data_IF_826371205317
#
_entry.id   IF_826371205317
#
_cell.length_a   1.000
_cell.length_b   1.000
_cell.length_c   1.000
_cell.angle_alpha   90.00
_cell.angle_beta   90.00
_cell.angle_gamma   90.00
#
_symmetry.space_group_name_H-M   'P 1'
#
loop_
_entity.id
_entity.type
_entity.pdbx_description
1 polymer ?
#
# COMPACT_ATOMS: atom_id res chain seq x y z
N UNK A 1 24.76 14.92 3.64
CA UNK A 1 24.56 14.34 4.56
C UNK A 1 23.96 13.99 5.66
N UNK A 2 23.27 13.29 6.49
CA UNK A 2 22.22 12.66 7.13
C UNK A 2 21.90 13.97 8.31
N UNK A 3 22.23 14.75 8.44
CA UNK A 3 22.05 15.61 9.63
C UNK A 3 20.92 16.93 8.44
N UNK A 4 21.09 16.98 7.37
CA UNK A 4 20.24 18.05 6.61
C UNK A 4 19.14 17.13 6.31
N UNK A 5 19.06 15.55 5.95
CA UNK A 5 17.64 14.73 5.89
C UNK A 5 17.13 14.66 6.99
N UNK A 6 18.04 14.73 8.42
CA UNK A 6 17.09 15.03 9.97
C UNK A 6 16.63 16.37 10.19
N UNK A 7 17.09 17.18 9.39
CA UNK A 7 17.00 18.82 9.36
C UNK A 7 15.93 19.26 9.02
N UNK A 8 15.61 18.78 7.56
CA UNK A 8 14.45 18.58 6.59
C UNK A 8 13.23 17.76 7.35
N UNK A 9 12.90 16.64 7.75
CA UNK A 9 12.24 15.98 8.44
C UNK A 9 11.88 16.74 9.35
N UNK A 10 12.95 17.08 10.94
CA UNK A 10 12.12 17.40 12.14
C UNK A 10 11.60 19.38 11.34
N UNK A 11 11.60 19.94 10.73
CA UNK A 11 11.26 21.11 9.48
C UNK A 11 9.84 20.54 9.18
N UNK A 12 9.46 20.10 8.86
CA UNK A 12 8.59 19.09 7.91
C UNK A 12 7.16 18.90 8.81
N UNK A 13 7.70 18.12 9.98
CA UNK A 13 7.10 17.73 11.50
C UNK A 13 6.81 19.11 12.38
N UNK A 14 7.75 20.06 12.59
CA UNK A 14 7.24 20.94 12.97
C UNK A 14 5.86 21.82 12.31
N UNK A 15 6.54 21.89 10.68
CA UNK A 15 4.84 22.82 10.56
C UNK A 15 3.56 21.72 9.80
N UNK A 16 4.05 20.20 10.22
CA UNK A 16 2.49 19.56 10.35
C UNK A 16 2.36 20.18 11.94
N UNK A 17 2.77 19.82 12.74
CA UNK A 17 2.05 20.24 14.45
C UNK A 17 1.79 21.92 13.98
N UNK A 18 2.29 22.78 13.27
CA UNK A 18 1.67 24.41 13.97
C UNK A 18 0.51 24.14 13.03
N UNK A 19 0.44 23.61 12.07
CA UNK A 19 -1.61 23.15 11.35
C UNK A 19 -1.64 22.76 12.45
N UNK A 20 -2.09 21.50 12.75
CA UNK A 20 -2.42 20.68 13.71
C UNK A 20 -3.02 21.63 14.97
N UNK A 21 -2.05 22.33 15.57
CA UNK A 21 -2.46 23.74 16.53
C UNK A 21 -3.56 24.73 16.01
N UNK A 22 -3.92 24.99 14.69
CA UNK A 22 -4.68 25.67 14.06
C UNK A 22 -6.01 25.27 13.81
N UNK A 23 -6.21 23.60 14.06
CA UNK A 23 -7.61 23.17 13.93
C UNK A 23 -8.27 23.30 15.29
N UNK A 24 -9.67 23.60 15.11
CA UNK A 24 -10.78 23.96 15.58
C UNK A 24 -10.79 22.77 16.79
N UNK A 25 -10.84 23.30 17.87
CA UNK A 25 -11.32 22.28 19.17
C UNK A 25 -12.76 21.57 18.54
N UNK A 26 -12.84 20.51 18.39
CA UNK A 26 -14.06 19.55 17.82
C UNK A 26 -14.53 18.88 19.52
N UNK A 27 -15.76 19.13 19.45
CA UNK A 27 -16.23 18.66 20.93
C UNK A 27 -16.17 17.18 20.71
N UNK A 28 -16.47 16.57 21.90
CA UNK A 28 -16.18 14.62 21.91
C UNK A 28 -17.40 14.12 21.87
N UNK A 29 -18.03 13.43 20.60
CA UNK A 29 -18.65 12.86 20.74
C UNK A 29 -19.69 12.41 22.18
N UNK A 30 -20.74 12.49 22.80
CA UNK A 30 -21.09 12.28 24.15
C UNK A 30 -20.98 11.15 24.50
N UNK A 31 -21.40 10.12 23.54
CA UNK A 31 -20.98 8.79 23.67
C UNK A 31 -19.82 7.98 23.58
N UNK A 32 -18.47 8.58 23.43
CA UNK A 32 -17.33 8.20 23.17
C UNK A 32 -16.71 6.92 24.41
N UNK A 33 -17.16 5.99 23.12
CA UNK A 33 -16.64 4.57 24.22
C UNK A 33 -15.31 4.78 23.93
N UNK A 34 -15.19 4.41 25.71
CA UNK A 34 -13.85 3.99 26.15
C UNK A 34 -13.05 3.38 24.92
N UNK A 35 -11.73 3.17 24.88
CA UNK A 35 -10.82 2.56 23.96
C UNK A 35 -10.31 1.42 24.43
N UNK A 36 -10.45 -0.03 24.08
CA UNK A 36 -10.34 -1.29 24.81
C UNK A 36 -10.79 -2.47 23.92
N UNK A 37 -10.44 -3.66 24.21
CA UNK A 37 -10.73 -4.86 23.69
C UNK A 37 -12.10 -5.30 23.75
N UNK A 38 -12.69 -4.76 24.20
CA UNK A 38 -14.34 -4.92 24.19
C UNK A 38 -14.68 -4.10 22.25
N UNK A 39 -14.04 -3.15 22.53
CA UNK A 39 -14.36 -2.12 21.68
C UNK A 39 -13.93 -2.81 20.11
N UNK A 40 -12.65 -3.26 20.49
CA UNK A 40 -12.02 -4.00 19.11
C UNK A 40 -12.94 -5.32 18.89
N UNK A 41 -13.86 -6.26 19.67
CA UNK A 41 -14.48 -7.24 19.43
C UNK A 41 -15.72 -6.94 18.69
N UNK A 42 -16.13 -5.55 19.22
CA UNK A 42 -17.38 -5.01 18.22
C UNK A 42 -17.45 -4.26 17.40
N UNK A 43 -16.06 -4.01 17.09
CA UNK A 43 -15.87 -3.82 15.32
C UNK A 43 -15.93 -4.55 14.20
N UNK A 44 -14.70 -5.95 14.98
CA UNK A 44 -15.14 -7.28 13.88
C UNK A 44 -16.50 -7.80 14.40
N UNK A 45 -16.88 -8.04 14.89
CA UNK A 45 -18.39 -8.33 15.19
C UNK A 45 -19.60 -7.53 13.79
N UNK A 46 -19.22 -6.01 14.01
CA UNK A 46 -19.36 -5.54 12.45
C UNK A 46 -19.19 -5.74 11.43
N UNK A 47 -17.72 -5.95 11.44
CA UNK A 47 -16.85 -6.17 9.86
C UNK A 47 -17.84 -7.47 9.40
N UNK A 48 -18.42 -8.56 10.30
CA UNK A 48 -18.76 -9.74 9.49
C UNK A 48 -20.18 -9.61 9.21
N UNK A 49 -20.89 -8.83 9.70
CA UNK A 49 -22.15 -8.16 8.79
C UNK A 49 -21.84 -7.33 7.67
N UNK A 50 -20.56 -6.39 7.51
CA UNK A 50 -20.41 -5.50 6.63
C UNK A 50 -19.72 -5.60 5.61
N UNK A 51 -20.07 -6.45 4.49
CA UNK A 51 -19.42 -7.27 3.70
C UNK A 51 -18.75 -6.42 2.72
N UNK A 52 -19.32 -5.73 2.14
CA UNK A 52 -18.21 -4.60 1.51
C UNK A 52 -16.98 -4.09 2.52
N UNK A 53 -17.19 -3.35 3.20
CA UNK A 53 -15.98 -3.20 3.92
C UNK A 53 -15.43 -4.00 4.73
N UNK A 54 -15.77 -5.31 4.81
CA UNK A 54 -15.14 -6.73 5.15
C UNK A 54 -14.30 -6.74 3.63
N UNK A 55 -15.12 -6.82 2.70
CA UNK A 55 -14.05 -7.41 1.56
C UNK A 55 -12.56 -6.29 1.24
N UNK A 56 -12.89 -4.66 1.33
CA UNK A 56 -12.19 -3.99 1.30
C UNK A 56 -10.63 -3.70 2.63
N UNK A 57 -11.39 -3.97 3.57
CA UNK A 57 -10.37 -4.71 4.64
C UNK A 57 -9.21 -5.85 4.03
N UNK A 58 -10.04 -7.01 3.56
CA UNK A 58 -9.44 -8.23 2.95
C UNK A 58 -8.38 -7.83 1.92
N UNK A 59 -8.71 -7.04 0.88
CA UNK A 59 -8.15 -6.98 -0.10
C UNK A 59 -6.98 -5.77 0.06
N UNK A 60 -7.20 -4.91 0.69
CA UNK A 60 -5.88 -4.37 1.71
C UNK A 60 -4.87 -5.13 2.13
N UNK A 61 -5.26 -6.23 3.35
CA UNK A 61 -4.66 -6.72 4.04
C UNK A 61 -3.71 -7.97 3.13
N UNK A 62 -4.23 -8.09 1.75
CA UNK A 62 -3.60 -9.24 1.33
C UNK A 62 -2.79 -8.25 0.74
N UNK A 63 -2.87 -7.06 -0.07
CA UNK A 63 -1.89 -6.18 -0.97
C UNK A 63 -0.74 -5.90 -0.13
N UNK A 64 -0.81 -5.51 1.28
CA UNK A 64 0.07 -5.11 2.12
C UNK A 64 0.89 -6.05 2.91
N UNK A 65 0.32 -7.51 3.23
CA UNK A 65 0.84 -8.87 3.19
C UNK A 65 1.80 -9.37 2.35
N UNK A 66 1.46 -9.38 1.25
CA UNK A 66 2.12 -10.11 -0.21
C UNK A 66 2.61 -9.37 -1.18
N UNK A 67 2.72 -7.72 -1.12
CA UNK A 67 2.92 -7.12 -2.23
C UNK A 67 3.67 -5.87 -1.65
N UNK A 68 4.40 -5.79 -0.83
CA UNK A 68 5.46 -4.63 -0.68
C UNK A 68 7.01 -5.32 -0.75
N UNK A 69 7.47 -5.27 -1.52
CA UNK A 69 9.06 -5.21 -1.69
C UNK A 69 9.88 -4.65 -1.23
N UNK A 70 10.00 -3.36 -0.03
CA UNK A 70 10.77 -2.16 0.82
C UNK A 70 11.79 -3.30 0.66
N UNK A 71 11.65 -3.92 1.95
CA UNK A 71 12.50 -5.13 2.56
C UNK A 71 13.81 -5.75 1.94
N UNK A 72 13.59 -5.85 0.75
CA UNK A 72 14.47 -6.20 -0.74
C UNK A 72 15.15 -5.42 -1.39
N UNK A 73 14.72 -4.02 -1.09
CA UNK A 73 15.64 -3.24 -1.74
C UNK A 73 16.70 -3.04 -1.60
N UNK A 74 17.47 -3.25 -0.33
CA UNK A 74 18.99 -3.09 0.01
C UNK A 74 19.78 -4.18 -0.81
N UNK A 75 19.16 -5.34 -0.81
CA UNK A 75 19.34 -6.76 -1.56
C UNK A 75 19.66 -6.44 -3.53
N UNK A 76 18.96 -6.12 -3.51
CA UNK A 76 18.31 -5.68 -5.15
C UNK A 76 19.10 -4.60 -5.57
N UNK A 77 19.96 -3.51 -4.63
CA UNK A 77 20.17 -1.95 -4.95
C UNK A 77 21.43 -2.92 -5.19
N UNK A 78 22.37 -3.46 -4.04
CA UNK A 78 23.37 -4.08 -4.04
C UNK A 78 23.81 -5.50 -4.76
N UNK A 79 22.94 -6.37 -5.14
CA UNK A 79 23.35 -7.71 -5.92
C UNK A 79 22.87 -8.08 -7.41
N UNK A 80 21.80 -7.07 -7.57
CA UNK A 80 20.66 -7.00 -8.70
C UNK A 80 20.95 -6.10 -9.51
N UNK A 81 20.48 -4.61 -9.13
CA UNK A 81 20.60 -3.20 -9.78
C UNK A 81 21.92 -2.88 -10.13
N UNK A 82 22.56 -2.94 -8.70
CA UNK A 82 23.82 -2.16 -8.50
C UNK A 82 23.25 -1.06 -8.14
N UNK A 83 24.33 -0.38 -7.86
CA UNK A 83 24.34 1.04 -7.40
C UNK A 83 23.96 1.42 -5.68
N UNK A 84 23.89 0.41 -5.21
CA UNK A 84 24.10 0.36 -3.51
C UNK A 84 22.72 1.40 -2.65
N UNK A 85 23.31 2.16 -2.17
CA UNK A 85 22.01 2.59 -1.23
C UNK A 85 21.95 3.75 -2.25
N UNK A 86 21.93 4.26 -3.23
CA UNK A 86 21.56 5.27 -4.19
C UNK A 86 20.56 4.71 -5.12
N UNK A 87 20.51 3.65 -5.38
CA UNK A 87 19.75 2.49 -5.72
C UNK A 87 18.57 2.47 -4.91
N UNK A 88 18.39 1.91 -4.03
CA UNK A 88 17.63 1.77 -2.51
C UNK A 88 16.76 3.33 -2.58
N UNK A 89 17.80 4.66 -2.47
CA UNK A 89 17.10 5.62 -2.24
C UNK A 89 16.14 5.97 -3.15
N UNK A 90 16.49 5.74 -4.65
CA UNK A 90 15.63 6.22 -5.50
C UNK A 90 14.29 5.01 -6.02
N UNK A 91 14.92 3.82 -5.47
CA UNK A 91 13.73 2.93 -5.65
C UNK A 91 12.47 3.36 -4.53
N UNK A 92 12.82 3.66 -3.43
CA UNK A 92 12.17 4.71 -2.39
C UNK A 92 11.60 5.27 -2.60
N UNK A 93 11.89 6.53 -3.18
CA UNK A 93 11.51 7.37 -3.81
C UNK A 93 10.45 7.65 -4.87
N UNK A 94 10.72 6.28 -5.60
CA UNK A 94 9.80 6.30 -7.03
C UNK A 94 8.24 5.80 -6.53
N UNK A 95 8.50 5.01 -5.51
CA UNK A 95 7.02 4.43 -5.13
C UNK A 95 6.47 5.78 -4.41
N UNK A 96 6.92 6.43 -3.34
CA UNK A 96 6.96 7.85 -2.73
C UNK A 96 5.98 8.91 -3.89
N UNK A 97 6.99 9.20 -5.01
CA UNK A 97 6.05 9.91 -5.92
C UNK A 97 5.72 9.45 -6.93
N UNK A 98 4.80 8.22 -6.79
CA UNK A 98 3.42 7.62 -7.52
C UNK A 98 2.45 8.09 -6.41
N UNK A 99 2.75 7.39 -5.88
CA UNK A 99 1.44 8.19 -4.08
C UNK A 99 1.36 9.36 -4.03
N UNK A 100 1.98 9.96 -4.36
CA UNK A 100 2.34 12.32 -4.51
C UNK A 100 1.16 12.38 -4.92
N UNK A 101 1.67 12.01 -6.82
CA UNK A 101 1.03 12.32 -7.78
C UNK A 101 -0.15 12.03 -8.20
N UNK A 102 -0.62 10.75 -7.40
CA UNK A 102 -2.01 10.39 -7.20
C UNK A 102 -2.69 10.88 -6.47
N UNK A 103 -2.23 11.28 -4.93
CA UNK A 103 -2.89 12.45 -4.02
C UNK A 103 -3.00 13.60 -4.64
N UNK A 104 -1.79 13.91 -5.19
CA UNK A 104 -1.98 15.12 -5.82
C UNK A 104 -3.20 15.41 -6.92
N UNK A 105 -3.56 14.42 -8.03
CA UNK A 105 -4.71 14.54 -8.93
C UNK A 105 -5.62 13.54 -8.55
N UNK A 106 -5.78 13.64 -7.27
CA UNK A 106 -7.37 12.66 -6.86
C UNK A 106 -8.31 13.52 -6.71
N UNK A 107 -8.78 15.25 -7.30
CA UNK A 107 -9.82 15.55 -7.19
C UNK A 107 -10.95 15.36 -7.94
N UNK A 108 -10.63 14.16 -9.22
CA UNK A 108 -11.63 13.42 -9.77
C UNK A 108 -11.72 12.19 -9.31
N UNK A 109 -11.21 11.50 -8.02
CA UNK A 109 -11.89 10.47 -7.45
C UNK A 109 -13.13 10.80 -6.87
N UNK A 110 -13.30 11.79 -6.15
CA UNK A 110 -15.42 12.52 -5.47
C UNK A 110 -16.42 12.34 -6.54
N UNK A 111 -16.38 12.06 -7.86
CA UNK A 111 -16.70 11.68 -8.91
C UNK A 111 -17.56 10.26 -9.32
N UNK A 112 -16.35 9.19 -8.82
CA UNK A 112 -16.53 7.86 -9.00
C UNK A 112 -17.61 7.70 -8.79
N UNK A 113 -19.01 7.09 -8.70
CA UNK A 113 -20.38 6.24 -8.47
C UNK A 113 -19.42 5.09 -8.19
N UNK A 114 -19.07 4.24 -8.99
CA UNK A 114 -18.63 2.95 -8.56
C UNK A 114 -16.80 2.18 -7.72
N UNK A 115 -17.32 2.99 -6.47
CA UNK A 115 -16.15 3.17 -5.66
C UNK A 115 -15.65 1.93 -5.20
N UNK A 116 -16.14 0.11 -5.60
CA UNK A 116 -15.86 -0.81 -5.00
C UNK A 116 -15.16 -1.48 -5.73
N UNK A 117 -15.75 -0.86 -7.53
CA UNK A 117 -14.91 -1.61 -8.89
C UNK A 117 -13.51 -0.87 -8.92
N UNK A 118 -13.50 0.62 -8.83
CA UNK A 118 -12.35 1.16 -8.35
C UNK A 118 -11.32 0.85 -7.95
N UNK A 119 -11.47 0.19 -6.52
CA UNK A 119 -10.72 -0.42 -5.38
C UNK A 119 -10.46 -1.81 -5.88
N UNK A 120 -11.35 -2.43 -6.36
CA UNK A 120 -11.03 -3.94 -7.44
C UNK A 120 -9.58 -3.79 -8.51
N UNK A 121 -9.74 -2.71 -9.59
CA UNK A 121 -9.28 -2.34 -10.31
C UNK A 121 -7.74 -1.87 -9.87
N UNK A 122 -8.08 -1.07 -8.80
CA UNK A 122 -6.53 -0.47 -8.46
C UNK A 122 -5.84 -1.47 -7.62
N UNK A 123 -5.90 -2.33 -7.14
CA UNK A 123 -5.66 -3.68 -6.45
C UNK A 123 -5.05 -4.33 -7.80
N UNK A 124 -5.67 -4.50 -8.52
CA UNK A 124 -5.34 -5.58 -9.49
C UNK A 124 -4.02 -4.65 -10.40
N UNK A 125 -3.93 -3.23 -10.86
CA UNK A 125 -2.87 -2.71 -11.14
C UNK A 125 -1.74 -2.94 -9.95
N UNK A 126 -1.79 -2.29 -8.60
CA UNK A 126 -0.88 -2.90 -8.21
C UNK A 126 -0.15 -4.10 -8.06
N UNK A 127 -0.81 -5.64 -7.86
CA UNK A 127 -0.37 -6.69 -7.88
C UNK A 127 0.18 -6.34 -9.21
N UNK A 128 -0.37 -5.86 -10.11
CA UNK A 128 0.58 -6.34 -11.95
C UNK A 128 1.78 -5.64 -11.24
N UNK A 129 2.08 -4.44 -10.97
CA UNK A 129 3.78 -3.72 -10.88
C UNK A 129 4.42 -4.40 -10.04
N UNK A 130 3.43 -4.95 -8.75
CA UNK A 130 4.41 -6.04 -8.01
C UNK A 130 5.26 -7.05 -8.92
N UNK A 131 4.51 -7.85 -9.47
CA UNK A 131 4.83 -8.96 -10.32
C UNK A 131 5.84 -8.30 -11.37
N UNK A 132 5.52 -6.66 -11.86
CA UNK A 132 6.83 -6.60 -12.62
C UNK A 132 8.21 -6.12 -12.12
N UNK A 133 7.80 -5.81 -10.84
CA UNK A 133 9.14 -5.41 -10.10
C UNK A 133 9.71 -6.89 -10.44
N UNK A 134 9.02 -7.88 -9.65
CA UNK A 134 9.42 -9.10 -9.82
C UNK A 134 10.29 -9.45 -10.86
N UNK A 135 9.64 -9.70 -11.94
CA UNK A 135 9.87 -10.09 -13.65
C UNK A 135 11.01 -9.09 -13.21
N UNK A 136 11.50 -7.72 -13.35
CA UNK A 136 12.83 -7.07 -13.67
C UNK A 136 14.10 -7.70 -12.83
N UNK A 137 13.61 -8.01 -11.38
CA UNK A 137 14.59 -8.67 -10.77
C UNK A 137 14.77 -10.08 -11.24
N UNK A 138 14.34 -11.31 -11.69
CA UNK A 138 14.32 -12.28 -12.21
C UNK A 138 15.07 -12.07 -13.69
N UNK A 139 14.61 -11.04 -14.60
CA UNK A 139 15.44 -11.20 -15.61
C UNK A 139 17.14 -10.62 -15.40
N UNK A 140 17.11 -9.69 -14.87
CA UNK A 140 18.68 -9.46 -14.19
C UNK A 140 19.03 -10.56 -13.26
N UNK A 141 18.35 -11.43 -12.73
CA UNK A 141 19.40 -12.33 -11.93
C UNK A 141 19.59 -13.69 -13.05
N UNK A 142 18.94 -13.80 -14.41
CA UNK A 142 18.97 -15.02 -14.82
C UNK A 142 19.65 -14.82 -16.43
N UNK A 143 19.39 -13.23 -16.88
CA UNK A 143 19.66 -12.49 -18.34
C UNK A 143 21.23 -12.78 -18.48
N UNK A 144 22.14 -13.52 -17.38
CA UNK A 144 23.66 -12.99 -18.14
C UNK A 144 23.89 -11.71 -18.22
N UNK A 145 23.72 -10.49 -17.62
CA UNK A 145 23.89 -9.40 -17.12
C UNK A 145 25.14 -9.25 -16.54
N UNK A 146 26.64 -7.85 -16.76
CA UNK A 146 27.47 -8.04 -16.27
C UNK A 146 27.33 -7.88 -15.15
N UNK A 147 28.21 -8.05 -13.99
CA UNK A 147 28.16 -8.10 -12.77
C UNK A 147 27.83 -6.77 -12.30
N UNK A 148 27.31 -6.44 -11.08
CA UNK A 148 26.83 -5.31 -10.32
C UNK A 148 27.81 -5.05 -9.43
N UNK A 149 28.14 -3.50 -9.64
CA UNK A 149 28.74 -3.05 -8.29
C UNK A 149 27.74 -2.09 -7.22
N UNK A 150 28.70 -1.94 -5.89
CA UNK A 150 28.32 -0.77 -4.94
C UNK A 150 28.07 0.27 -5.86
N UNK A 151 28.73 0.74 -6.75
CA UNK A 151 29.39 2.43 -7.54
C UNK A 151 27.95 2.39 -8.03
N UNK A 152 27.76 3.53 -8.09
CA UNK A 152 25.97 3.85 -8.88
C UNK A 152 26.45 3.62 -10.16
N UNK A 153 27.93 3.94 -10.93
CA UNK A 153 28.28 4.32 -12.05
C UNK A 153 28.23 2.83 -12.81
N UNK A 154 27.93 1.57 -12.30
CA UNK A 154 27.69 -0.12 -12.24
C UNK A 154 26.46 -0.45 -12.04
N UNK A 155 25.17 0.32 -12.07
CA UNK A 155 23.91 0.30 -11.75
C UNK A 155 23.24 0.15 -13.15
N UNK A 156 22.89 -0.66 -13.82
CA UNK A 156 21.91 -1.06 -14.88
C UNK A 156 21.29 -0.38 -14.94
N UNK A 157 21.26 1.07 -15.52
CA UNK A 157 19.64 2.11 -16.24
C UNK A 157 18.94 1.77 -16.55
N UNK A 158 18.42 0.25 -17.44
CA UNK A 158 17.43 -0.08 -18.13
C UNK A 158 16.45 -0.37 -16.87
N UNK A 159 17.18 -1.63 -16.01
CA UNK A 159 16.54 -2.67 -14.69
C UNK A 159 15.99 -1.23 -14.09
N UNK A 160 16.62 -0.33 -13.39
CA UNK A 160 16.66 0.94 -12.93
C UNK A 160 15.22 1.45 -13.10
N UNK A 161 15.40 1.90 -14.43
CA UNK A 161 14.27 2.47 -14.56
C UNK A 161 12.62 1.48 -14.51
N UNK A 162 12.96 0.35 -15.16
CA UNK A 162 11.70 -0.64 -15.26
C UNK A 162 11.47 -0.77 -13.87
N UNK A 163 12.54 -0.76 -12.86
CA UNK A 163 11.96 -1.17 -11.31
C UNK A 163 11.08 -0.02 -10.63
N UNK A 164 12.32 1.37 -11.30
CA UNK A 164 11.18 2.71 -10.45
C UNK A 164 9.42 2.92 -11.17
N UNK A 165 9.76 2.54 -12.74
CA UNK A 165 8.05 2.58 -13.20
C UNK A 165 7.20 2.02 -12.23
N UNK A 166 7.51 0.50 -11.96
CA UNK A 166 6.80 -0.22 -11.50
C UNK A 166 6.66 -0.18 -9.86
N UNK A 167 7.92 0.42 -9.30
CA UNK A 167 7.54 0.98 -7.98
C UNK A 167 6.57 1.93 -7.90
N UNK A 168 6.51 2.79 -9.01
CA UNK A 168 5.65 4.52 -8.57
C UNK A 168 4.09 3.98 -9.58
N UNK A 169 4.28 2.79 -10.09
CA UNK A 169 2.61 2.33 -10.61
C UNK A 169 2.26 1.48 -9.11
N UNK A 170 3.09 1.11 -8.31
CA UNK A 170 2.36 0.38 -6.70
C UNK A 170 1.97 1.45 -6.04
N UNK A 171 2.63 2.59 -5.82
CA UNK A 171 2.18 3.61 -4.93
C UNK A 171 1.50 4.54 -5.46
N UNK A 172 0.80 4.62 -7.07
CA UNK A 172 -0.20 5.15 -7.42
C UNK A 172 -1.15 4.12 -6.59
N UNK A 173 -1.45 2.97 -7.42
CA UNK A 173 -2.19 2.50 -7.50
C UNK A 173 -3.05 1.88 -5.87
N UNK A 174 -1.75 2.09 -4.96
CA UNK A 174 -2.27 1.76 -3.52
C UNK A 174 -3.26 2.82 -3.15
N UNK A 175 -2.78 4.10 -3.41
CA UNK A 175 -3.18 5.59 -2.75
C UNK A 175 -4.49 5.53 -3.86
N UNK A 176 -5.07 5.17 -4.86
CA UNK A 176 -5.98 5.02 -5.67
C UNK A 176 -7.26 4.24 -4.76
N UNK A 177 -6.80 3.18 -4.22
CA UNK A 177 -7.40 2.35 -3.63
C UNK A 177 -7.38 2.85 -1.99
N UNK A 178 -6.55 3.52 -1.75
CA UNK A 178 -6.67 4.37 -0.55
C UNK A 178 -7.71 5.11 0.03
N UNK A 179 -7.74 5.42 -0.89
CA UNK A 179 -8.63 6.81 -0.94
C UNK A 179 -10.10 6.82 -1.32
N UNK A 180 -10.47 5.35 -1.47
CA UNK A 180 -12.11 4.64 -2.02
C UNK A 180 -12.09 4.08 -0.84
N UNK A 181 -11.41 3.28 -0.45
CA UNK A 181 -11.48 2.40 1.26
C UNK A 181 -11.70 3.54 2.39
N UNK A 182 -11.02 4.21 2.22
CA UNK A 182 -11.34 5.48 3.42
C UNK A 182 -12.61 5.89 3.12
N UNK A 183 -12.92 6.55 1.99
CA UNK A 183 -14.64 6.75 1.64
C UNK A 183 -15.44 6.32 1.93
N UNK A 184 -15.24 4.85 0.88
CA UNK A 184 -16.42 3.83 1.68
C UNK A 184 -16.60 3.28 3.10
N UNK A 185 -15.31 2.98 4.13
CA UNK A 185 -15.81 2.63 5.65
C UNK A 185 -16.41 4.64 6.30
N UNK A 186 -15.87 5.64 5.75
CA UNK A 186 -16.03 6.46 6.57
C UNK A 186 -17.97 7.02 6.34
N UNK A 187 -18.72 6.63 5.00
CA UNK A 187 -19.41 6.80 4.25
C UNK A 187 -20.64 5.64 4.89
N UNK A 188 -20.46 4.18 4.49
CA UNK A 188 -21.07 2.98 4.62
C UNK A 188 -21.07 2.62 6.20
N UNK A 189 -20.25 3.47 7.00
CA UNK A 189 -20.36 2.90 8.72
C UNK A 189 -21.09 3.65 9.50
N UNK A 190 -21.94 3.90 10.43
CA UNK A 190 -22.60 4.21 11.06
C UNK A 190 -21.87 5.29 12.30
N UNK A 191 -21.70 6.02 12.57
CA UNK A 191 -20.71 7.14 13.43
C UNK A 191 -20.83 7.07 14.65
N UNK A 192 -21.26 6.04 15.45
CA UNK A 192 -20.48 5.05 16.45
C UNK A 192 -19.49 3.85 16.36
N UNK A 193 -20.09 3.35 14.94
CA UNK A 193 -18.84 2.40 14.52
C UNK A 193 -17.45 3.14 13.65
N UNK A 194 -17.53 4.05 13.03
CA UNK A 194 -15.99 4.86 12.76
C UNK A 194 -14.65 4.45 13.24
N UNK A 195 -15.02 5.04 14.59
CA UNK A 195 -13.87 5.14 15.46
C UNK A 195 -13.46 3.58 15.81
N UNK A 196 -14.18 2.72 15.86
CA UNK A 196 -13.91 1.23 16.15
C UNK A 196 -12.94 0.85 14.76
N UNK A 197 -13.88 1.00 13.76
CA UNK A 197 -13.20 0.15 11.97
C UNK A 197 -12.06 1.26 12.26
N UNK A 198 -12.09 2.53 12.36
CA UNK A 198 -10.60 2.81 12.11
C UNK A 198 -9.42 2.40 12.99
N UNK A 199 -9.41 2.03 14.67
CA UNK A 199 -8.60 1.69 15.34
C UNK A 199 -8.17 0.06 14.76
N UNK A 200 -8.81 -0.37 13.83
CA UNK A 200 -8.90 -1.97 13.41
C UNK A 200 -8.25 -1.61 12.50
N UNK A 201 -8.42 -0.88 11.22
CA UNK A 201 -7.45 -0.60 10.32
C UNK A 201 -6.39 0.45 10.53
N UNK A 202 -5.87 0.76 11.34
CA UNK A 202 -4.58 1.42 12.13
C UNK A 202 -3.66 -0.03 11.98
N UNK A 203 -4.57 -1.28 12.72
CA UNK A 203 -3.70 -2.31 12.86
C UNK A 203 -3.76 -3.08 12.16
N UNK A 204 -4.18 -3.08 10.66
CA UNK A 204 -4.17 -3.85 9.74
C UNK A 204 -3.09 -2.96 8.63
N UNK A 205 -2.86 -1.83 8.49
CA UNK A 205 -2.21 -1.01 8.04
C UNK A 205 -0.59 -1.30 9.47
N UNK A 206 -0.62 -0.95 9.75
CA UNK A 206 0.60 -1.32 10.69
C UNK A 206 1.04 -2.23 10.95
N UNK A 207 0.17 -3.39 10.88
CA UNK A 207 0.85 -4.77 11.41
C UNK A 207 0.83 -5.75 9.66
N UNK A 208 0.27 -5.34 9.06
CA UNK A 208 0.22 -5.72 7.56
C UNK A 208 1.40 -6.04 7.41
N UNK A 209 1.92 -4.99 7.19
CA UNK A 209 3.58 -4.63 6.35
C UNK A 209 4.58 -5.58 7.16
N UNK A 210 4.79 -5.40 8.24
CA UNK A 210 5.58 -6.55 8.81
C UNK A 210 5.25 -7.97 8.36
N UNK A 211 3.93 -8.32 8.77
CA UNK A 211 4.23 -9.45 7.91
C UNK A 211 4.34 -9.65 6.21
N UNK A 212 4.12 -8.79 5.44
CA UNK A 212 4.89 -8.97 4.15
C UNK A 212 6.23 -8.91 4.38
N UNK A 213 6.69 -8.35 5.31
CA UNK A 213 8.39 -8.04 5.29
C UNK A 213 8.96 -9.45 5.48
N UNK A 214 8.60 -10.06 6.35
CA UNK A 214 8.91 -11.19 7.17
C UNK A 214 8.52 -12.60 5.61
N UNK A 215 7.92 -12.83 5.27
CA UNK A 215 6.73 -13.07 4.33
C UNK A 215 8.02 -12.68 3.00
N UNK A 216 8.56 -11.58 2.29
CA UNK A 216 9.28 -11.51 1.69
C UNK A 216 10.90 -11.51 2.01
N UNK A 217 11.28 -11.97 3.19
CA UNK A 217 12.32 -11.81 3.45
C UNK A 217 12.92 -13.44 3.56
N UNK A 218 11.69 -14.41 4.00
CA UNK A 218 12.37 -15.74 4.59
C UNK A 218 11.91 -16.66 2.91
N UNK A 219 11.28 -15.57 1.64
CA UNK A 219 10.96 -16.80 0.44
C UNK A 219 12.33 -15.85 -0.17
N UNK A 220 12.71 -14.89 -0.15
CA UNK A 220 14.04 -14.20 -1.12
C UNK A 220 15.05 -14.78 -0.70
N UNK A 221 15.00 -15.27 0.39
CA UNK A 221 16.35 -15.81 1.16
C UNK A 221 16.17 -17.56 0.86
N UNK A 222 15.57 -18.20 1.20
CA UNK A 222 15.03 -19.35 0.81
C UNK A 222 14.73 -19.95 -0.67
N UNK A 223 14.43 -18.90 -1.50
CA UNK A 223 14.53 -19.43 -3.10
C UNK A 223 15.38 -17.75 -4.04
N UNK A 224 14.88 -16.67 -3.90
CA UNK A 224 15.83 -16.18 -5.13
C UNK A 224 15.08 -14.82 -4.70
N UNK A 225 15.35 -13.56 -4.81
CA UNK A 225 15.03 -12.27 -4.62
C UNK A 225 13.74 -11.49 -5.12
N UNK A 226 13.98 -12.26 -6.59
CA UNK A 226 12.73 -12.37 -7.56
C UNK A 226 11.06 -12.87 -7.82
N UNK A 227 11.45 -14.10 -6.88
CA UNK A 227 10.70 -14.79 -6.29
C UNK A 227 9.20 -14.24 -5.70
N UNK A 228 9.78 -13.61 -4.25
CA UNK A 228 8.73 -13.42 -3.16
C UNK A 228 7.45 -11.95 -4.15
N UNK A 229 8.21 -10.93 -4.90
CA UNK A 229 7.13 -10.09 -5.16
C UNK A 229 6.49 -10.72 -6.65
N UNK A 230 7.35 -11.27 -7.34
CA UNK A 230 6.05 -11.88 -8.51
C UNK A 230 5.08 -12.69 -8.09
N UNK A 231 5.26 -13.91 -7.12
CA UNK A 231 4.78 -14.38 -6.45
C UNK A 231 3.46 -13.85 -5.86
N UNK A 232 3.90 -12.76 -5.14
CA UNK A 232 2.90 -12.12 -4.08
C UNK A 232 1.95 -11.09 -5.14
N UNK A 233 2.68 -10.65 -6.22
CA UNK A 233 1.84 -9.98 -7.55
C UNK A 233 0.93 -10.61 -8.25
N UNK A 234 1.12 -11.93 -8.10
CA UNK A 234 0.41 -13.24 -9.21
C UNK A 234 -0.98 -13.46 -8.36
N UNK A 235 -0.42 -13.93 -6.76
CA UNK A 235 -1.63 -14.10 -5.75
C UNK A 235 -2.73 -13.08 -5.68
N UNK A 236 -2.02 -11.76 -5.59
CA UNK A 236 -3.00 -10.64 -5.29
C UNK A 236 -3.80 -10.87 -6.27
N UNK A 237 -3.27 -10.80 -7.72
CA UNK A 237 -3.91 -10.61 -9.39
C UNK A 237 -4.97 -11.73 -9.30
N UNK A 238 -4.78 -12.95 -8.50
CA UNK A 238 -5.39 -14.07 -8.74
C UNK A 238 -7.10 -13.72 -7.93
N UNK A 239 -6.11 -13.11 -5.98
CA UNK A 239 -7.32 -13.47 -5.43
C UNK A 239 -8.22 -11.97 -5.48
N UNK A 240 -7.70 -11.00 -5.91
CA UNK A 240 -8.95 -10.15 -6.52
C UNK A 240 -9.64 -10.42 -7.64
N UNK A 241 -8.96 -10.88 -8.80
CA UNK A 241 -9.84 -11.81 -9.72
C UNK A 241 -11.08 -12.61 -9.38
N UNK A 242 -10.45 -13.60 -8.05
CA UNK A 242 -11.58 -14.69 -7.23
C UNK A 242 -12.52 -13.71 -6.31
N UNK A 243 -12.37 -12.63 -5.62
CA UNK A 243 -13.08 -11.91 -4.82
C UNK A 243 -14.17 -10.78 -5.81
N UNK A 244 -13.37 -10.60 -7.05
CA UNK A 244 -14.35 -10.07 -7.91
C UNK A 244 -15.85 -10.50 -8.62
N UNK A 245 -15.14 -11.91 -8.76
CA UNK A 245 -15.96 -13.34 -9.22
C UNK A 245 -17.07 -13.56 -8.56
N UNK A 246 -16.50 -13.72 -7.04
CA UNK A 246 -17.56 -14.13 -5.85
C UNK A 246 -18.83 -13.19 -5.51
N UNK A 247 -18.11 -11.79 -4.80
CA UNK A 247 -18.36 -10.82 -4.28
C UNK A 247 -19.12 -9.67 -5.52
N UNK A 248 -20.10 -10.03 -5.74
CA UNK A 248 -21.33 -9.17 -6.47
C UNK A 248 -21.09 -7.78 -6.11
N UNK A 249 -21.21 -8.17 -4.41
CA UNK A 249 -21.72 -6.66 -3.90
C UNK A 249 -20.66 -5.63 -3.62
N UNK A 250 -19.10 -6.20 -3.66
CA UNK A 250 -18.14 -5.23 -3.72
C UNK A 250 -18.24 -4.29 -5.14
N UNK A 251 -18.39 -5.56 -6.82
CA UNK A 251 -18.40 -4.27 -7.55
C UNK A 251 -19.46 -3.76 -7.91
N UNK A 252 -20.50 -3.72 -7.14
CA UNK A 252 -21.86 -3.29 -7.09
C UNK A 252 -22.03 -2.16 -6.31
N UNK A 253 -20.91 -1.54 -5.20
CA UNK A 253 -20.90 -0.76 -4.35
C UNK A 253 -21.29 0.58 -4.93
N UNK A 254 -22.41 0.96 -4.60
CA UNK A 254 -22.75 2.30 -5.55
C UNK A 254 -22.20 3.40 -4.09
N UNK A 255 -21.54 4.38 -4.81
CA UNK A 255 -21.41 5.81 -3.66
C UNK A 255 -22.45 6.43 -3.24
N UNK A 256 -23.41 6.43 -3.85
CA UNK A 256 -24.76 7.08 -3.78
C UNK A 256 -25.49 6.49 -3.03
N UNK A 257 -25.45 5.13 -3.18
CA UNK A 257 -26.34 4.18 -2.18
C UNK A 257 -25.96 3.60 -1.31
N UNK A 258 -24.67 4.26 -0.51
CA UNK A 258 -23.74 3.12 0.19
C UNK A 258 -24.54 1.99 1.49
N UNK A 259 -24.30 1.22 1.23
CA UNK A 259 -24.23 -0.34 2.04
C UNK A 259 -23.24 -0.64 2.88
N UNK A 260 -23.30 -1.25 3.99
CA UNK A 260 -22.14 -1.30 4.89
C UNK A 260 -21.73 -2.97 3.57
#
# INVERSE_FOLDING_TARGET
GFSWTYGVDALLFAAAFVGLFTLPRLPAAHDAVRPGWRSLQEGLAYLRRAPNIRAGFLVDLLAMGLGRPQVLFPAVGALVIGGGPITVGILTASAAIGTFLTGLLSGPAGHVRWQGRAIAISVMFYGGFVALFGTVVLAMQTGGFAAVGEDFATANPVALVLACIALAGTGASDEVSAIFRSTMMLVAAPDQMRGRLQGIFTVVVAGGPRIGDLYMGILATAVALWFPPLLGGLVILAAVGVIGRLRAGLRTYDALAPTP
#
